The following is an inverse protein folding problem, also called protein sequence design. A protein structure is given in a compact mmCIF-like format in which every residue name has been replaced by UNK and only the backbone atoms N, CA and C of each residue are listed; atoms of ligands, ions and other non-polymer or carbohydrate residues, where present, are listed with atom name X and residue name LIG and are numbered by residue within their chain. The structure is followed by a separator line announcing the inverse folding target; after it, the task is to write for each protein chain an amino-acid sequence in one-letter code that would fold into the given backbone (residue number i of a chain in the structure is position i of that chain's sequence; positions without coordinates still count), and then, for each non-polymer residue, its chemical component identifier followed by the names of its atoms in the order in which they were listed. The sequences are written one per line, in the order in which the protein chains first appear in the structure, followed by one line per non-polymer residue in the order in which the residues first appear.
data_IF_926433684113
#
_entry.id   IF_926433684113
#
_cell.length_a   1.000
_cell.length_b   1.000
_cell.length_c   1.000
_cell.angle_alpha   90.00
_cell.angle_beta   90.00
_cell.angle_gamma   90.00
#
_symmetry.space_group_name_H-M   'P 1'
#
loop_
_entity.id
_entity.type
_entity.pdbx_description
1 polymer ?
#
# COMPACT_ATOMS: atom_id res chain seq x y z
N UNK A 1 -48.46 23.72 1.38
CA UNK A 1 -48.27 23.62 -0.02
C UNK A 1 -47.32 22.53 -0.14
N UNK A 2 -48.28 21.38 0.17
CA UNK A 2 -47.81 19.78 0.29
C UNK A 2 -45.79 19.47 -0.97
N UNK A 3 -46.04 20.00 -1.88
CA UNK A 3 -44.86 20.21 -2.90
C UNK A 3 -43.75 20.68 -2.26
N UNK A 4 -43.44 21.82 -1.28
CA UNK A 4 -42.47 22.13 -0.99
C UNK A 4 -41.79 21.58 0.61
N UNK A 5 -42.48 21.08 1.14
CA UNK A 5 -42.32 20.19 2.44
C UNK A 5 -41.97 19.05 1.91
N UNK A 6 -42.35 18.11 1.12
CA UNK A 6 -41.68 16.71 1.03
C UNK A 6 -41.29 16.73 -0.40
N UNK A 7 -40.33 17.79 -0.67
CA UNK A 7 -39.01 17.24 -1.40
C UNK A 7 -37.89 16.79 -0.04
N UNK A 8 -37.35 15.52 -0.35
CA UNK A 8 -36.17 15.10 0.74
C UNK A 8 -36.49 14.85 1.51
N UNK A 9 -37.63 14.81 2.17
CA UNK A 9 -38.34 14.13 3.27
C UNK A 9 -37.69 12.51 3.50
N UNK A 10 -37.14 12.04 4.63
CA UNK A 10 -36.57 10.29 4.90
C UNK A 10 -37.70 9.62 4.89
N UNK A 11 -37.90 8.68 4.48
CA UNK A 11 -38.97 7.82 4.61
C UNK A 11 -38.59 6.67 4.81
N UNK A 12 -38.76 5.66 5.64
CA UNK A 12 -37.31 4.32 5.89
C UNK A 12 -36.21 4.73 5.57
N UNK A 13 -35.35 5.73 5.78
CA UNK A 13 -33.76 5.79 5.55
C UNK A 13 -33.80 6.53 4.01
N UNK A 14 -34.43 6.76 2.57
CA UNK A 14 -34.57 6.68 1.77
C UNK A 14 -35.22 8.01 1.32
N UNK A 15 -34.39 9.19 0.70
CA UNK A 15 -35.01 10.96 0.71
C UNK A 15 -35.96 10.34 -0.71
N UNK A 16 -36.80 10.51 -0.81
CA UNK A 16 -38.34 10.46 -1.61
C UNK A 16 -37.51 11.95 -2.15
N UNK A 17 -37.55 12.19 -3.70
CA UNK A 17 -37.76 13.12 -4.56
C UNK A 17 -39.18 13.43 -4.72
N UNK A 18 -39.66 14.47 -3.94
CA UNK A 18 -41.52 14.73 -4.47
C UNK A 18 -41.15 15.81 -5.90
N UNK A 19 -41.72 15.42 -6.45
CA UNK A 19 -41.54 16.43 -7.98
C UNK A 19 -43.11 16.84 -8.22
N UNK A 20 -43.12 18.08 -8.70
CA UNK A 20 -44.41 18.27 -9.04
C UNK A 20 -44.99 17.62 -10.36
N UNK A 21 -46.32 16.84 -10.64
CA UNK A 21 -46.88 16.49 -12.01
C UNK A 21 -46.55 17.03 -13.05
N UNK A 22 -45.12 16.95 -13.75
CA UNK A 22 -44.51 17.57 -14.53
C UNK A 22 -44.77 17.25 -16.07
N UNK A 23 -45.25 15.47 -15.76
CA UNK A 23 -45.99 14.82 -17.35
C UNK A 23 -47.19 16.01 -17.94
N UNK A 24 -48.10 16.93 -17.22
CA UNK A 24 -48.59 17.47 -18.16
C UNK A 24 -48.80 18.80 -18.20
N UNK A 25 -47.60 19.66 -17.19
CA UNK A 25 -47.38 21.35 -17.72
C UNK A 25 -46.10 21.39 -18.31
N UNK A 26 -44.78 20.61 -18.55
CA UNK A 26 -43.81 20.91 -19.71
C UNK A 26 -43.86 20.02 -20.71
N UNK A 27 -43.72 20.94 -21.69
CA UNK A 27 -43.81 20.57 -22.95
C UNK A 27 -42.63 19.79 -23.31
N UNK A 28 -41.21 20.09 -22.69
CA UNK A 28 -39.82 19.09 -22.67
C UNK A 28 -39.70 17.97 -21.83
N UNK A 29 -40.74 17.38 -21.33
CA UNK A 29 -40.74 16.88 -20.10
C UNK A 29 -41.03 15.35 -21.19
N UNK A 30 -39.83 14.37 -20.98
CA UNK A 30 -39.97 13.15 -21.65
C UNK A 30 -39.57 12.08 -20.73
N UNK A 31 -39.69 10.72 -20.16
CA UNK A 31 -39.47 9.72 -19.49
C UNK A 31 -38.03 9.54 -19.79
N UNK A 32 -37.82 8.73 -18.68
CA UNK A 32 -36.03 8.55 -18.73
C UNK A 32 -35.69 7.32 -19.79
N UNK A 33 -37.12 6.30 -20.32
CA UNK A 33 -36.86 5.62 -20.94
C UNK A 33 -37.38 6.15 -22.64
N UNK A 34 -37.15 7.31 -22.74
CA UNK A 34 -36.85 8.28 -23.81
C UNK A 34 -36.02 9.11 -23.83
N UNK A 35 -34.61 8.84 -23.42
CA UNK A 35 -33.86 8.97 -23.21
C UNK A 35 -32.97 10.38 -23.02
N UNK A 36 -34.26 11.06 -22.26
CA UNK A 36 -34.52 12.30 -21.05
C UNK A 36 -34.72 12.13 -20.38
N UNK A 37 -34.09 12.53 -19.20
CA UNK A 37 -34.60 12.56 -17.45
C UNK A 37 -33.58 13.02 -16.63
N UNK A 38 -33.81 14.01 -15.88
CA UNK A 38 -33.04 14.69 -14.76
C UNK A 38 -32.85 13.66 -13.61
N UNK A 39 -31.15 13.12 -13.23
CA UNK A 39 -30.34 12.35 -12.86
C UNK A 39 -29.59 11.67 -13.12
N UNK A 40 -27.97 12.13 -12.95
CA UNK A 40 -26.63 11.44 -12.94
C UNK A 40 -26.84 9.89 -12.65
N UNK A 41 -27.89 9.00 -11.93
CA UNK A 41 -27.40 7.96 -11.14
C UNK A 41 -26.79 6.91 -12.01
N UNK A 42 -26.48 6.69 -13.19
CA UNK A 42 -26.11 5.43 -14.04
C UNK A 42 -24.69 5.69 -14.81
N UNK A 43 -24.23 7.12 -14.70
CA UNK A 43 -23.14 7.15 -15.46
C UNK A 43 -22.14 6.46 -14.24
N UNK A 44 -21.86 4.97 -14.95
CA UNK A 44 -20.65 4.88 -14.17
C UNK A 44 -19.25 5.94 -14.31
N UNK A 45 -18.10 5.32 -13.05
CA UNK A 45 -17.29 6.16 -13.43
C UNK A 45 -16.58 6.04 -14.43
N UNK A 46 -16.41 7.37 -14.96
CA UNK A 46 -15.74 7.72 -16.25
C UNK A 46 -14.42 7.42 -16.79
N UNK A 47 -14.33 7.51 -18.00
CA UNK A 47 -13.25 6.70 -18.50
C UNK A 47 -11.69 7.90 -17.55
N UNK A 48 -12.05 8.98 -17.12
CA UNK A 48 -10.83 9.58 -16.50
C UNK A 48 -10.78 8.92 -15.18
N UNK A 49 -11.85 8.78 -14.43
CA UNK A 49 -11.64 7.81 -13.10
C UNK A 49 -11.34 6.59 -13.21
N UNK A 50 -11.86 6.08 -14.07
CA UNK A 50 -11.43 4.61 -14.46
C UNK A 50 -9.45 4.23 -14.87
N UNK A 51 -9.38 5.25 -15.34
CA UNK A 51 -7.95 5.85 -15.63
C UNK A 51 -7.04 6.20 -14.15
N UNK A 52 -7.77 7.13 -13.52
CA UNK A 52 -6.79 7.22 -12.63
C UNK A 52 -6.98 6.15 -11.47
N UNK A 53 -7.91 5.40 -11.53
CA UNK A 53 -8.07 4.31 -10.14
C UNK A 53 -6.66 3.16 -11.04
N UNK A 54 -6.85 3.02 -12.51
CA UNK A 54 -5.47 2.13 -12.80
C UNK A 54 -3.93 2.93 -12.46
N UNK A 55 -4.20 3.75 -12.64
CA UNK A 55 -2.62 4.41 -12.28
C UNK A 55 -2.72 4.26 -10.93
N UNK A 56 -2.97 5.03 -10.20
CA UNK A 56 -3.39 5.06 -8.32
C UNK A 56 -2.62 3.06 -7.97
N UNK A 57 -3.49 1.98 -8.70
CA UNK A 57 -3.13 0.27 -8.68
C UNK A 57 -2.10 0.31 -9.00
N UNK A 58 -1.44 1.06 -10.00
CA UNK A 58 -0.01 0.69 -10.30
C UNK A 58 1.28 1.67 -9.06
N UNK A 59 0.94 2.81 -8.95
CA UNK A 59 2.10 3.17 -8.22
C UNK A 59 1.86 2.61 -6.75
N UNK A 60 0.82 1.91 -5.91
CA UNK A 60 0.50 0.53 -5.37
C UNK A 60 1.24 -0.23 -5.41
N UNK A 61 1.30 -0.90 -6.19
CA UNK A 61 2.44 -2.19 -6.89
C UNK A 61 3.87 -1.73 -6.75
N UNK A 62 4.29 -0.78 -7.46
CA UNK A 62 5.91 -0.11 -7.82
C UNK A 62 6.25 0.21 -6.37
N UNK A 63 5.23 0.76 -5.24
CA UNK A 63 5.73 0.89 -4.20
C UNK A 63 5.59 -0.06 -3.16
N UNK A 64 4.82 -1.14 -3.48
CA UNK A 64 4.97 -2.59 -2.79
C UNK A 64 6.44 -3.75 -3.22
N UNK A 65 6.88 -3.29 -4.30
CA UNK A 65 8.32 -3.71 -5.15
C UNK A 65 9.32 -3.18 -4.65
N UNK A 66 9.42 -1.82 -4.84
CA UNK A 66 10.48 -1.00 -3.87
C UNK A 66 10.54 -1.52 -2.35
N UNK A 67 9.37 -1.48 -1.75
CA UNK A 67 9.78 -1.95 0.05
C UNK A 67 10.13 -3.60 0.10
N UNK A 68 9.90 -4.31 -1.29
CA UNK A 68 10.38 -5.68 -1.59
C UNK A 68 12.02 -5.46 -1.43
N UNK A 69 12.46 -4.86 -2.52
CA UNK A 69 13.74 -4.61 -3.22
C UNK A 69 14.74 -3.83 -1.91
N UNK A 70 14.08 -3.51 -1.36
CA UNK A 70 15.39 -2.97 0.18
C UNK A 70 14.75 -3.72 1.24
N UNK A 71 13.86 -4.76 1.56
CA UNK A 71 14.07 -5.56 2.31
C UNK A 71 14.76 -6.53 2.23
N UNK A 72 15.21 -7.09 0.86
CA UNK A 72 16.49 -8.24 -0.19
C UNK A 72 17.49 -7.38 0.48
N UNK A 73 17.27 -6.03 -0.01
CA UNK A 73 19.08 -5.17 0.30
C UNK A 73 19.48 -5.49 1.98
N UNK A 74 18.04 -5.11 2.57
CA UNK A 74 18.73 -5.67 4.33
C UNK A 74 19.06 -6.73 4.92
N UNK A 75 18.54 -7.40 3.85
CA UNK A 75 19.31 -9.14 4.82
C UNK A 75 20.55 -9.49 3.68
N UNK A 76 20.96 -8.79 3.00
CA UNK A 76 21.90 -9.16 1.72
C UNK A 76 23.47 -7.76 2.69
N UNK A 77 22.57 -7.25 3.48
CA UNK A 77 23.81 -6.31 4.33
C UNK A 77 24.06 -7.35 5.52
N UNK A 78 23.18 -7.60 5.92
CA UNK A 78 23.15 -8.62 7.43
C UNK A 78 23.64 -9.99 7.26
N UNK A 79 23.61 -10.59 6.08
CA UNK A 79 24.38 -11.59 5.63
C UNK A 79 25.75 -11.32 5.15
N UNK A 80 26.18 -9.92 4.58
CA UNK A 80 27.67 -9.66 4.91
C UNK A 80 28.31 -9.42 6.25
N UNK A 81 27.67 -8.60 6.92
CA UNK A 81 28.06 -8.15 8.44
C UNK A 81 28.41 -9.54 9.12
N UNK A 82 27.08 -10.68 9.02
CA UNK A 82 27.92 -12.01 9.62
C UNK A 82 28.41 -12.77 9.19
N UNK A 83 28.81 -12.57 7.87
CA UNK A 83 30.10 -13.47 7.22
C UNK A 83 31.85 -12.86 7.71
N UNK A 84 31.34 -11.41 7.60
CA UNK A 84 33.01 -10.65 8.09
C UNK A 84 33.25 -10.79 9.87
N UNK A 85 31.79 -10.68 10.69
CA UNK A 85 32.28 -11.28 11.60
C UNK A 85 32.73 -12.20 12.15
N UNK A 86 31.98 -13.92 11.43
CA UNK A 86 32.72 -15.15 11.48
C UNK A 86 34.34 -15.28 11.07
N UNK A 87 34.15 -14.27 10.57
CA UNK A 87 35.93 -14.66 9.45
C UNK A 87 37.01 -13.76 10.74
N UNK A 88 36.26 -12.76 11.16
CA UNK A 88 37.28 -12.57 12.52
C UNK A 88 37.15 -13.23 13.42
N UNK A 89 35.92 -13.79 14.02
CA UNK A 89 36.06 -14.79 14.75
C UNK A 89 37.15 -15.93 14.73
N UNK A 90 37.34 -16.58 13.55
CA UNK A 90 38.23 -17.55 13.05
C UNK A 90 39.68 -16.81 13.01
N UNK A 91 39.45 -15.57 12.54
CA UNK A 91 41.10 -15.29 12.76
C UNK A 91 41.56 -14.79 14.19
N UNK A 92 40.44 -14.27 14.82
CA UNK A 92 40.80 -14.11 16.76
C UNK A 92 41.79 -16.00 17.06
N UNK A 93 40.50 -16.80 16.72
CA UNK A 93 40.80 -18.11 17.42
C UNK A 93 42.28 -18.26 16.46
N UNK A 94 42.22 -18.63 15.35
CA UNK A 94 44.11 -18.78 14.71
C UNK A 94 44.96 -18.15 15.30
N UNK A 95 45.04 -16.68 15.97
CA UNK A 95 45.94 -15.81 16.49
C UNK A 95 45.72 -16.73 18.06
N UNK A 96 44.92 -16.97 18.77
CA UNK A 96 45.01 -17.09 19.99
C UNK A 96 45.37 -19.26 20.03
N UNK A 97 45.36 -19.64 19.18
CA UNK A 97 46.30 -21.09 19.19
C UNK A 97 47.27 -20.38 18.90
N UNK A 98 47.91 -20.04 17.40
CA UNK A 98 49.12 -19.85 17.70
C UNK A 98 50.24 -19.44 18.54
N UNK A 99 49.66 -18.14 19.72
CA UNK A 99 50.44 -17.80 20.40
C UNK A 99 50.46 -18.95 21.63
N UNK A 100 48.94 -19.85 21.98
CA UNK A 100 49.25 -20.74 22.42
C UNK A 100 50.39 -21.54 22.58
N UNK A 101 50.48 -21.87 20.75
CA UNK A 101 51.74 -22.72 20.33
C UNK A 101 52.92 -22.60 20.80
N UNK A 102 52.62 -20.89 20.21
CA UNK A 102 54.47 -20.13 21.47
C UNK A 102 54.78 -20.01 22.24
N UNK A 103 54.37 -19.87 23.52
CA UNK A 103 54.02 -19.82 24.62
C UNK A 103 54.45 -21.45 25.66
N UNK A 104 54.05 -22.63 25.02
CA UNK A 104 54.27 -24.14 25.24
C UNK A 104 55.98 -24.34 24.20
N UNK A 105 56.77 -23.77 23.36
CA UNK A 105 57.69 -24.05 22.94
C UNK A 105 58.91 -23.00 23.27
N UNK A 106 58.25 -22.37 24.24
CA UNK A 106 59.97 -21.72 24.99
C UNK A 106 60.37 -22.68 25.73
N UNK A 107 62.19 -23.15 25.16
CA UNK A 107 62.96 -23.96 26.00
C UNK A 107 63.43 -23.07 26.82
N UNK A 108 63.52 -23.33 28.13
CA UNK A 108 64.55 -22.58 29.47
C UNK A 108 64.32 -21.71 30.31
N UNK A 109 63.49 -21.51 30.91
CA UNK A 109 63.49 -20.46 32.03
C UNK A 109 63.83 -20.87 33.72
N UNK A 110 65.20 -21.53 33.69
CA UNK A 110 65.65 -21.85 34.47
C UNK A 110 65.59 -20.87 35.89
N UNK A 111 64.72 -20.92 36.73
CA UNK A 111 64.35 -20.15 38.04
C UNK A 111 65.06 -21.25 38.86
N UNK A 112 66.35 -20.59 39.56
CA UNK A 112 67.26 -21.10 41.06
C UNK A 112 68.39 -20.09 40.69
#
# INVERSE_FOLDING_TARGET
AANKDANGRKIDGYRILTDVERGRTRADWRPRRLGKGLGRKRDGPSDRDRRRDRDEKKEDRERDRHRERDRDRDRDKERRRKSRSRSKDRERKKRSSKCKFMLLLAPGISFI
#
